data_IF_071359380758
#
_entry.id   IF_071359380758
#
_cell.length_a   1.000
_cell.length_b   1.000
_cell.length_c   1.000
_cell.angle_alpha   90.00
_cell.angle_beta   90.00
_cell.angle_gamma   90.00
#
_symmetry.space_group_name_H-M   'P 1'
#
loop_
_entity.id
_entity.type
_entity.pdbx_description
1 polymer ?
#
# COMPACT_ATOMS: atom_id res chain seq x y z
N UNK A 1 20.03 2.10 -3.47
CA UNK A 1 18.72 2.40 -2.49
C UNK A 1 17.42 2.48 -3.64
N UNK A 2 16.23 2.65 -2.85
CA UNK A 2 15.20 3.20 -3.97
C UNK A 2 14.52 4.38 -3.44
N UNK A 3 14.04 5.39 -4.56
CA UNK A 3 13.67 6.41 -4.78
C UNK A 3 11.97 6.57 -5.29
N UNK A 4 11.26 7.61 -3.92
CA UNK A 4 10.13 7.17 -4.26
C UNK A 4 9.23 8.85 -4.90
N UNK A 5 8.96 9.84 -5.64
CA UNK A 5 8.46 10.20 -6.10
C UNK A 5 7.11 10.66 -5.36
N UNK A 6 7.25 11.76 -4.85
CA UNK A 6 5.34 11.88 -4.78
C UNK A 6 4.41 12.69 -5.36
N UNK A 7 3.54 12.26 -5.65
CA UNK A 7 2.41 12.55 -6.36
C UNK A 7 1.72 13.79 -5.49
N UNK A 8 0.98 14.68 -6.19
CA UNK A 8 -0.40 15.89 -5.56
C UNK A 8 -1.52 15.69 -6.69
N UNK A 9 -2.57 15.41 -5.85
CA UNK A 9 -3.67 16.23 -7.15
C UNK A 9 -3.74 17.33 -8.10
N UNK A 10 -3.54 17.09 -8.99
CA UNK A 10 -3.98 18.24 -10.01
C UNK A 10 -4.68 19.14 -9.77
N UNK A 11 -5.99 19.38 -9.27
CA UNK A 11 -6.25 20.29 -9.14
C UNK A 11 -6.46 21.20 -7.15
N UNK A 12 -6.78 19.91 -6.63
CA UNK A 12 -5.95 20.44 -5.29
C UNK A 12 -4.74 20.54 -4.57
N UNK A 13 -3.75 20.23 -4.85
CA UNK A 13 -2.77 20.18 -5.19
C UNK A 13 -2.12 19.53 -4.00
N UNK A 14 -3.14 18.85 -2.82
CA UNK A 14 -2.91 17.76 -1.84
C UNK A 14 -2.46 16.79 -2.30
N UNK A 15 -1.26 15.77 -1.50
CA UNK A 15 -0.83 14.53 -1.65
C UNK A 15 -1.26 13.42 -1.96
N UNK A 16 -1.01 13.08 -2.86
CA UNK A 16 -1.83 11.19 -3.23
C UNK A 16 -1.09 10.21 -2.97
N UNK A 17 0.09 10.33 -3.96
CA UNK A 17 1.04 8.95 -3.52
C UNK A 17 2.39 9.16 -2.94
N UNK A 18 3.10 8.40 -2.60
CA UNK A 18 4.79 8.96 -2.39
C UNK A 18 5.13 7.97 -1.04
N UNK A 19 6.25 7.71 -0.15
CA UNK A 19 6.36 7.37 0.86
C UNK A 19 5.38 7.11 2.10
N UNK A 20 5.58 6.15 2.91
CA UNK A 20 4.86 5.94 4.59
C UNK A 20 6.17 5.09 5.65
N UNK A 21 6.53 6.26 6.50
CA UNK A 21 7.27 5.48 7.55
C UNK A 21 6.38 4.86 8.35
N UNK A 22 6.74 3.30 9.04
CA UNK A 22 6.43 2.49 9.66
C UNK A 22 6.41 3.33 11.37
N UNK A 23 5.21 3.39 12.01
CA UNK A 23 5.85 3.75 13.85
C UNK A 23 6.54 2.55 14.47
N UNK A 24 6.28 1.20 14.16
CA UNK A 24 6.72 0.36 14.66
C UNK A 24 7.52 -0.67 13.37
N UNK A 25 8.76 -1.68 13.13
CA UNK A 25 8.87 -2.55 12.39
C UNK A 25 7.64 -3.93 12.72
N UNK A 26 7.30 -4.13 12.01
CA UNK A 26 6.31 -5.57 11.86
C UNK A 26 4.95 -4.90 12.49
N UNK A 27 4.92 -4.12 12.51
CA UNK A 27 3.19 -3.32 12.55
C UNK A 27 2.78 -2.24 11.42
N UNK A 28 1.87 -2.47 10.50
CA UNK A 28 1.34 -1.70 9.51
C UNK A 28 1.07 0.07 9.66
N UNK A 29 0.92 0.29 10.68
CA UNK A 29 0.86 1.73 11.42
C UNK A 29 2.13 2.42 10.99
N UNK A 30 1.65 3.69 10.24
CA UNK A 30 2.34 4.29 9.43
C UNK A 30 2.17 5.64 9.88
N UNK A 31 3.34 6.43 9.13
CA UNK A 31 2.83 7.69 8.66
C UNK A 31 3.45 8.35 6.99
N UNK A 32 2.50 8.94 6.60
CA UNK A 32 2.43 9.21 5.34
C UNK A 32 3.56 10.41 5.57
N UNK A 33 4.53 11.00 4.51
CA UNK A 33 5.92 11.72 4.53
C UNK A 33 5.36 12.27 3.16
N UNK A 34 5.14 13.72 3.60
CA UNK A 34 4.87 14.77 2.69
C UNK A 34 6.42 15.34 1.98
N UNK A 35 6.49 15.59 0.91
CA UNK A 35 7.76 16.27 0.56
C UNK A 35 8.11 17.48 1.51
N UNK A 36 9.01 17.72 2.48
CA UNK A 36 9.32 18.82 3.11
C UNK A 36 10.93 19.87 2.05
N UNK A 37 11.34 19.67 1.21
CA UNK A 37 12.26 19.72 0.69
C UNK A 37 13.59 19.59 1.08
N UNK A 38 13.83 18.36 1.79
CA UNK A 38 14.84 17.03 1.94
C UNK A 38 14.40 16.05 1.63
N UNK A 39 15.29 14.66 1.76
CA UNK A 39 15.24 13.30 1.52
C UNK A 39 14.77 13.14 3.15
N UNK A 40 13.80 12.12 2.42
CA UNK A 40 13.04 11.50 3.95
C UNK A 40 13.23 9.61 4.08
N UNK A 41 13.99 9.29 4.89
CA UNK A 41 13.68 7.82 4.81
C UNK A 41 11.93 7.24 5.65
N UNK A 42 11.95 6.41 4.37
CA UNK A 42 10.52 5.88 4.62
C UNK A 42 11.05 4.30 4.13
N UNK A 43 9.50 3.22 4.29
CA UNK A 43 9.76 2.14 4.95
C UNK A 43 8.56 1.32 3.49
N UNK A 44 7.95 2.03 2.76
CA UNK A 44 7.08 1.26 1.52
C UNK A 44 6.93 2.56 0.91
N UNK A 45 6.61 2.31 -0.42
CA UNK A 45 7.08 3.30 -1.14
C UNK A 45 5.62 2.69 -2.64
N UNK A 46 5.16 4.20 -2.80
CA UNK A 46 3.58 3.59 -3.83
C UNK A 46 5.15 3.94 -5.83
N UNK A 47 4.92 2.87 -6.15
CA UNK A 47 5.40 2.84 -7.21
C UNK A 47 4.83 3.69 -8.68
N UNK A 48 3.94 4.85 -8.19
CA UNK A 48 3.49 5.74 -9.41
C UNK A 48 4.51 6.35 -10.04
N UNK A 49 5.53 6.77 -9.11
CA UNK A 49 6.85 7.19 -9.79
C UNK A 49 7.74 6.75 -8.74
N UNK A 50 9.00 5.61 -9.35
CA UNK A 50 9.30 4.89 -8.40
C UNK A 50 10.85 4.48 -9.31
N UNK A 51 12.15 4.39 -8.93
CA UNK A 51 13.47 4.41 -9.12
C UNK A 51 13.94 3.47 -8.32
N UNK A 52 14.46 2.09 -8.73
CA UNK A 52 15.27 1.30 -8.34
C UNK A 52 16.48 1.47 -8.53
N UNK A 53 17.55 1.39 -7.74
CA UNK A 53 18.69 1.33 -8.16
C UNK A 53 19.54 -0.37 -8.77
N UNK A 54 20.28 -0.14 -9.85
CA UNK A 54 21.08 -1.61 -10.30
C UNK A 54 21.47 -2.45 -9.00
N UNK A 55 21.78 -2.06 -7.93
CA UNK A 55 22.22 -2.56 -6.67
C UNK A 55 21.30 -3.50 -6.00
N UNK A 56 20.07 -2.76 -5.51
CA UNK A 56 18.48 -3.23 -5.29
C UNK A 56 18.43 -4.41 -6.13
N UNK A 57 17.95 -4.30 -7.31
CA UNK A 57 17.35 -5.00 -8.04
C UNK A 57 18.38 -6.15 -8.73
N UNK A 58 19.81 -6.06 -8.31
CA UNK A 58 20.99 -7.40 -8.25
C UNK A 58 20.23 -8.02 -7.28
N UNK A 59 19.92 -7.71 -6.21
CA UNK A 59 19.78 -8.64 -4.89
C UNK A 59 18.24 -9.17 -4.64
N UNK A 60 17.25 -8.43 -5.65
CA UNK A 60 16.22 -8.60 -5.00
C UNK A 60 15.17 -9.21 -6.17
N UNK A 61 15.88 -9.08 -7.69
CA UNK A 61 14.85 -8.99 -8.90
C UNK A 61 13.92 -8.41 -9.00
N UNK A 62 13.11 -9.06 -9.65
CA UNK A 62 11.87 -8.15 -10.36
C UNK A 62 10.62 -8.30 -9.15
N UNK A 63 9.47 -7.40 -9.01
CA UNK A 63 8.48 -7.82 -7.94
C UNK A 63 7.95 -8.74 -7.98
N UNK A 64 7.74 -9.88 -7.10
CA UNK A 64 6.75 -10.90 -7.01
C UNK A 64 5.89 -11.31 -7.70
N UNK A 65 5.87 -12.77 -7.95
CA UNK A 65 4.14 -12.78 -9.23
C UNK A 65 3.02 -13.04 -7.96
N UNK A 66 3.23 -13.34 -6.79
CA UNK A 66 2.49 -13.15 -5.89
C UNK A 66 1.28 -12.38 -5.74
N UNK A 67 1.75 -11.21 -6.79
CA UNK A 67 1.02 -9.66 -6.46
C UNK A 67 0.55 -9.86 -8.03
N UNK A 68 -0.46 -9.56 -8.57
CA UNK A 68 -0.87 -8.74 -9.78
C UNK A 68 -1.87 -7.58 -9.93
N UNK A 69 -1.63 -7.18 -8.96
CA UNK A 69 -2.37 -5.73 -8.65
C UNK A 69 -2.37 -4.86 -7.55
N UNK A 70 -1.89 -3.97 -7.19
CA UNK A 70 -1.47 -2.81 -5.94
C UNK A 70 -0.46 -3.92 -4.89
N UNK A 71 -0.01 -3.33 -3.86
CA UNK A 71 0.89 -4.14 -2.67
C UNK A 71 2.11 -4.57 -3.25
N UNK A 72 2.26 -5.05 -4.40
CA UNK A 72 3.83 -5.32 -4.83
C UNK A 72 4.83 -4.36 -4.90
N UNK A 73 4.69 -3.22 -4.64
CA UNK A 73 5.08 -1.63 -4.26
C UNK A 73 5.61 -1.86 -2.75
N UNK A 74 4.92 -2.12 -2.49
CA UNK A 74 5.29 -2.07 -0.25
C UNK A 74 5.82 -3.27 -0.29
N UNK A 75 5.34 -4.59 -1.23
CA UNK A 75 6.30 -5.81 -0.79
C UNK A 75 7.82 -5.56 -1.13
N UNK A 76 7.87 -4.93 -2.19
CA UNK A 76 9.38 -4.61 -3.03
C UNK A 76 10.14 -3.69 -1.93
N UNK A 77 9.69 -2.54 -1.52
CA UNK A 77 10.05 -1.72 -0.53
C UNK A 77 10.45 -2.19 0.77
N UNK A 78 9.42 -2.81 1.29
CA UNK A 78 9.81 -4.10 2.77
C UNK A 78 10.59 -4.72 2.51
N UNK A 79 10.87 -5.34 1.30
CA UNK A 79 11.60 -6.41 0.75
C UNK A 79 13.24 -6.14 0.70
N UNK A 80 13.20 -5.08 0.68
CA UNK A 80 14.55 -4.08 0.32
C UNK A 80 14.81 -3.11 1.66
N UNK A 81 13.95 -2.96 2.36
CA UNK A 81 14.28 -2.21 3.76
C UNK A 81 15.32 -3.63 4.39
N UNK A 82 14.47 -4.97 4.65
CA UNK A 82 14.58 -5.76 5.22
C UNK A 82 16.28 -6.40 4.80
N UNK A 83 16.74 -6.53 3.62
CA UNK A 83 18.12 -6.60 2.70
C UNK A 83 18.69 -5.28 2.83
N UNK A 84 18.90 -4.33 4.32
CA UNK A 84 19.53 -3.24 4.50
C UNK A 84 19.48 -2.19 3.45
N UNK A 85 18.98 -2.03 2.47
CA UNK A 85 18.55 -0.91 1.19
C UNK A 85 17.92 -0.19 1.83
N UNK A 86 18.51 1.54 1.90
CA UNK A 86 17.32 2.52 2.03
C UNK A 86 16.28 2.93 1.02
N UNK A 87 15.28 3.63 1.26
CA UNK A 87 14.06 3.90 0.75
C UNK A 87 14.10 5.34 0.93
N UNK A 88 13.58 6.13 0.33
CA UNK A 88 14.03 7.57 -0.06
C UNK A 88 12.65 8.19 -0.49
N UNK A 89 12.03 9.35 0.07
CA UNK A 89 11.64 9.96 -0.72
C UNK A 89 11.65 11.28 -0.91
N UNK A 90 11.89 11.73 -2.56
CA UNK A 90 12.05 12.59 -3.27
C UNK A 90 11.97 13.84 -2.17
N UNK A 91 12.58 15.02 -1.88
CA UNK A 91 12.35 16.66 -1.46
C UNK A 91 11.18 17.23 -2.11
N UNK A 92 10.57 17.01 -2.98
CA UNK A 92 9.17 17.59 -4.04
C UNK A 92 8.65 16.74 -4.49
N UNK A 93 7.31 17.16 -4.95
CA UNK A 93 6.52 16.78 -5.59
C UNK A 93 7.21 16.51 -7.22
N UNK A 94 6.85 15.12 -8.06
CA UNK A 94 7.73 14.30 -9.04
C UNK A 94 6.52 14.62 -10.31
N UNK A 95 5.23 14.35 -9.66
CA UNK A 95 4.30 14.52 -10.55
C UNK A 95 2.97 14.83 -9.99
N UNK A 96 1.55 14.80 -11.12
CA UNK A 96 0.60 15.22 -10.67
C UNK A 96 -0.30 13.53 -11.08
N UNK A 97 -1.02 13.01 -9.85
CA UNK A 97 -1.83 11.94 -10.09
C UNK A 97 -3.12 12.30 -9.06
N UNK A 98 -4.67 11.90 -9.53
CA UNK A 98 -5.37 11.73 -9.19
C UNK A 98 -5.50 10.85 -8.03
N UNK A 99 -6.32 10.64 -6.67
CA UNK A 99 -6.05 9.63 -6.19
C UNK A 99 -7.52 8.98 -6.17
N UNK A 100 -7.70 7.76 -7.09
CA UNK A 100 -8.44 7.26 -7.78
C UNK A 100 -9.01 6.35 -6.59
N UNK A 101 -8.01 6.20 -5.31
CA UNK A 101 -9.05 5.14 -4.31
C UNK A 101 -9.93 5.90 -3.56
N UNK A 102 -11.23 5.79 -3.83
CA UNK A 102 -12.26 6.32 -3.10
C UNK A 102 -13.09 5.09 -2.39
N UNK A 103 -14.45 5.31 -1.49
CA UNK A 103 -14.98 4.18 -0.62
C UNK A 103 -15.51 3.11 -1.71
N UNK A 104 -15.00 2.84 -3.17
CA UNK A 104 -15.30 1.61 -3.81
C UNK A 104 -15.26 0.27 -3.47
N UNK A 105 -14.59 0.36 -1.72
CA UNK A 105 -13.80 -1.04 -1.44
C UNK A 105 -15.19 -1.42 -0.49
N UNK A 106 -16.21 -0.34 -0.42
CA UNK A 106 -17.67 -0.73 0.04
C UNK A 106 -18.88 -0.56 -0.92
N UNK A 107 -18.98 -1.96 -1.61
CA UNK A 107 -20.06 -1.81 -2.40
C UNK A 107 -20.97 -1.62 -2.13
N UNK A 108 -22.37 -0.80 -1.69
CA UNK A 108 -23.57 -0.55 -1.42
C UNK A 108 -24.20 -1.43 -2.21
N UNK A 109 -25.50 -1.72 -1.91
CA UNK A 109 -26.28 -2.67 -2.60
C UNK A 109 -25.95 -3.89 -3.62
N UNK A 110 -24.73 -4.82 -2.98
CA UNK A 110 -24.35 -5.93 -3.82
C UNK A 110 -24.94 -6.60 -3.05
N UNK A 111 -25.10 -7.18 -3.49
CA UNK A 111 -25.06 -8.87 -3.04
C UNK A 111 -24.27 -9.98 -2.27
N UNK A 112 -24.15 -10.81 -1.14
CA UNK A 112 -23.58 -11.42 -1.22
C UNK A 112 -22.25 -12.07 -1.74
N UNK A 113 -22.90 -12.93 -3.11
CA UNK A 113 -21.75 -13.34 -4.13
C UNK A 113 -21.02 -12.56 -4.91
N UNK A 114 -21.61 -11.32 -5.09
CA UNK A 114 -20.63 -10.28 -5.67
C UNK A 114 -19.64 -9.53 -4.41
N UNK A 115 -20.04 -9.65 -3.06
CA UNK A 115 -19.14 -9.06 -2.29
C UNK A 115 -17.97 -9.79 -1.90
N UNK A 116 -17.67 -11.24 -1.89
CA UNK A 116 -17.44 -12.34 -2.00
C UNK A 116 -16.82 -12.39 -2.83
N UNK A 117 -16.60 -11.98 -4.65
CA UNK A 117 -16.09 -12.11 -5.40
C UNK A 117 -15.28 -10.91 -5.08
N UNK A 118 -15.38 -9.58 -5.10
CA UNK A 118 -14.74 -8.48 -4.39
C UNK A 118 -13.82 -8.94 -3.66
N UNK A 119 -14.26 -9.81 -2.67
CA UNK A 119 -12.91 -10.05 -1.40
C UNK A 119 -11.86 -10.49 -2.11
N UNK A 120 -12.02 -11.43 -2.70
CA UNK A 120 -10.94 -12.43 -4.17
C UNK A 120 -10.11 -11.61 -5.54
N UNK A 121 -11.09 -10.81 -5.43
CA UNK A 121 -10.52 -9.79 -6.59
C UNK A 121 -9.07 -9.17 -6.58
N UNK A 122 -8.26 -9.55 -7.42
CA UNK A 122 -7.20 -8.51 -7.14
C UNK A 122 -6.99 -6.73 -7.35
N UNK A 123 -8.21 -6.58 -8.00
CA UNK A 123 -8.93 -4.79 -8.02
C UNK A 123 -9.98 -4.85 -6.76
N UNK A 124 -10.17 -5.36 -6.09
CA UNK A 124 -11.04 -5.51 -4.96
C UNK A 124 -10.23 -5.58 -3.43
N UNK A 125 -10.76 -6.54 -2.52
CA UNK A 125 -9.66 -7.04 -1.56
C UNK A 125 -8.37 -7.62 -1.00
N UNK A 126 -8.45 -8.18 -2.20
CA UNK A 126 -6.92 -8.93 -2.77
C UNK A 126 -6.67 -10.17 -1.75
N UNK A 127 -8.00 -11.22 -1.20
CA UNK A 127 -7.76 -11.52 0.05
C UNK A 127 -6.57 -12.42 0.28
N UNK A 128 -6.26 -13.00 -0.70
CA UNK A 128 -4.52 -13.90 -0.73
C UNK A 128 -3.82 -12.96 -0.90
N UNK A 129 -3.74 -12.30 -1.28
CA UNK A 129 -2.38 -11.27 -1.87
C UNK A 129 -2.33 -10.51 -0.50
N UNK A 130 -3.27 -9.83 0.35
CA UNK A 130 -3.18 -9.28 0.95
C UNK A 130 -3.09 -10.07 2.69
N UNK A 131 -2.84 -11.39 2.64
CA UNK A 131 -2.61 -12.00 3.59
C UNK A 131 -1.14 -12.78 3.29
N UNK A 132 -1.18 -12.61 2.31
CA UNK A 132 0.23 -12.99 2.03
C UNK A 132 1.45 -12.51 2.54
N UNK A 133 1.24 -11.12 1.64
CA UNK A 133 1.75 -9.71 2.04
C UNK A 133 1.86 -9.25 3.75
N UNK A 134 0.61 -9.75 4.35
CA UNK A 134 0.82 -9.75 6.04
C UNK A 134 1.47 -10.45 6.87
N UNK A 135 1.48 -11.76 6.13
CA UNK A 135 2.15 -12.91 6.63
C UNK A 135 3.47 -12.62 6.95
N UNK A 136 3.98 -12.25 5.56
CA UNK A 136 5.57 -11.93 5.39
C UNK A 136 6.02 -11.21 6.22
N UNK A 137 5.75 -9.46 6.21
CA UNK A 137 6.06 -8.33 6.99
C UNK A 137 5.32 -8.02 8.79
N UNK A 138 4.50 -8.61 8.84
CA UNK A 138 3.15 -8.15 9.92
C UNK A 138 2.43 -9.18 10.53
N UNK A 139 3.09 -10.28 10.68
CA UNK A 139 2.77 -11.56 10.88
C UNK A 139 1.70 -11.44 12.59
N UNK A 140 1.94 -11.17 13.09
CA UNK A 140 1.25 -10.42 14.45
C UNK A 140 -0.07 -9.80 13.98
N UNK A 141 -0.31 -9.35 13.01
CA UNK A 141 -1.87 -8.55 12.47
C UNK A 141 -2.03 -9.62 11.58
N UNK A 142 -1.94 -10.73 11.16
CA UNK A 142 -2.65 -11.69 10.56
C UNK A 142 -4.02 -12.17 10.30
N UNK A 143 -3.81 -12.47 11.69
CA UNK A 143 -5.65 -12.86 12.12
C UNK A 143 -6.30 -11.94 12.50
N UNK A 144 -6.14 -10.47 12.50
CA UNK A 144 -6.64 -9.09 12.75
C UNK A 144 -7.32 -8.91 10.93
N UNK A 145 -6.48 -9.22 10.39
CA UNK A 145 -6.50 -9.18 9.10
C UNK A 145 -7.64 -9.29 8.60
N UNK A 146 -7.26 -10.94 8.74
CA UNK A 146 -8.13 -12.02 8.30
C UNK A 146 -9.46 -12.10 8.62
N UNK A 147 -9.53 -11.44 9.88
CA UNK A 147 -11.04 -10.82 10.92
C UNK A 147 -11.87 -9.82 9.82
N UNK A 148 -11.19 -8.72 9.68
CA UNK A 148 -11.11 -7.16 8.99
C UNK A 148 -12.09 -7.51 7.60
N UNK A 149 -11.00 -8.42 6.97
CA UNK A 149 -11.72 -8.68 5.30
C UNK A 149 -13.01 -9.46 5.45
N UNK A 150 -12.87 -10.43 6.61
CA UNK A 150 -14.58 -10.88 6.30
C UNK A 150 -15.45 -10.04 6.64
N UNK A 151 -15.23 -9.24 8.01
CA UNK A 151 -15.59 -8.28 8.18
C UNK A 151 -16.37 -7.41 7.04
N UNK A 152 -15.72 -7.07 6.11
CA UNK A 152 -15.88 -5.83 5.31
C UNK A 152 -16.69 -6.65 4.72
N UNK A 153 -16.52 -7.93 3.91
CA UNK A 153 -17.77 -8.49 3.10
C UNK A 153 -18.84 -8.98 3.59
N UNK A 154 -19.51 -9.34 4.59
CA UNK A 154 -20.28 -9.84 5.73
C UNK A 154 -21.13 -8.85 6.15
N UNK A 155 -20.66 -7.78 6.78
CA UNK A 155 -20.85 -6.66 7.15
C UNK A 155 -20.74 -5.03 7.12
N UNK A 156 -20.61 -4.81 5.49
CA UNK A 156 -20.10 -3.55 5.24
C UNK A 156 -20.54 -2.30 5.66
N UNK A 157 -21.86 -2.23 6.13
CA UNK A 157 -22.74 -1.51 6.86
C UNK A 157 -21.48 -0.91 8.06
N UNK A 158 -21.17 -1.89 8.81
CA UNK A 158 -20.60 -1.46 9.89
C UNK A 158 -18.70 -0.44 9.69
N UNK A 159 -18.39 -0.16 8.44
CA UNK A 159 -17.63 0.49 8.23
C UNK A 159 -18.29 2.16 8.09
N UNK A 160 -19.58 1.99 7.29
CA UNK A 160 -20.36 3.36 6.88
C UNK A 160 -20.33 3.80 8.49
N UNK A 161 -20.58 3.10 9.09
CA UNK A 161 -21.06 3.87 10.81
C UNK A 161 -19.23 4.27 11.20
N UNK A 162 -18.54 3.48 11.49
CA UNK A 162 -17.13 3.71 11.99
C UNK A 162 -16.15 5.13 11.13
N UNK A 163 -16.60 5.10 10.02
CA UNK A 163 -16.12 6.05 9.37
C UNK A 163 -17.03 7.77 9.09
N UNK A 164 -17.82 8.01 10.06
CA UNK A 164 -18.53 8.92 10.15
C UNK A 164 -18.19 9.75 11.62
#
# INVERSE_FOLDING_TARGET
>A
GIYVGSTCDPETKKYTYGGIKLKQWGKRAGTILVPNGTYQQCDLANANILMISRTVYNVLGSFSNEYTHGIADFDYSLSAVKAGFPVWVLPFYCGECQNDHGPSWLPQGSTLKQRIKYLYSPKGLAYKQQLHYIRKFFPSEYNEMKIKLWLKTLFPFIWTYLKK
#
